data_IF_982505691964
#
_entry.id   IF_982505691964
#
_cell.length_a   1.000
_cell.length_b   1.000
_cell.length_c   1.000
_cell.angle_alpha   90.00
_cell.angle_beta   90.00
_cell.angle_gamma   90.00
#
_symmetry.space_group_name_H-M   'P 1'
#
loop_
_entity.id
_entity.type
_entity.pdbx_description
1 polymer ?
#
# COMPACT_ATOMS: atom_id res chain seq x y z
N UNK A 1 -12.82 20.46 -19.69
CA UNK A 1 -12.23 21.16 -18.18
C UNK A 1 -10.71 19.47 -18.72
N UNK A 2 -9.59 20.18 -18.30
CA UNK A 2 -8.69 19.42 -18.56
C UNK A 2 -8.27 19.13 -16.93
N UNK A 3 -8.45 17.57 -16.45
CA UNK A 3 -8.70 17.08 -15.91
C UNK A 3 -7.07 16.74 -15.26
N UNK A 4 -6.09 16.75 -14.16
CA UNK A 4 -4.73 17.06 -14.05
C UNK A 4 -4.78 15.99 -12.72
N UNK A 5 -4.44 14.96 -13.86
CA UNK A 5 -3.57 13.75 -13.47
C UNK A 5 -2.75 13.73 -12.47
N UNK A 6 -3.16 13.72 -11.04
CA UNK A 6 -2.16 13.57 -10.07
C UNK A 6 -0.97 12.99 -9.85
N UNK A 7 -0.02 13.52 -10.21
CA UNK A 7 1.21 12.90 -10.02
C UNK A 7 1.58 11.76 -8.54
N UNK A 8 1.48 10.82 -8.98
CA UNK A 8 2.45 9.72 -7.50
C UNK A 8 3.75 9.68 -7.09
N UNK A 9 3.82 10.37 -6.17
CA UNK A 9 5.21 10.59 -5.73
C UNK A 9 5.46 9.49 -4.59
N UNK A 10 4.72 8.29 -3.79
CA UNK A 10 5.31 7.09 -3.26
C UNK A 10 3.99 6.64 -2.91
N UNK A 11 4.44 5.08 -3.20
CA UNK A 11 4.06 3.80 -3.03
C UNK A 11 4.71 3.43 -2.15
N UNK A 12 3.78 3.42 -0.32
CA UNK A 12 4.44 2.32 0.81
C UNK A 12 3.23 0.91 0.69
N UNK A 13 3.88 0.10 0.53
CA UNK A 13 3.26 -1.85 0.97
C UNK A 13 3.61 -1.92 2.47
N UNK A 14 2.51 -1.88 3.47
CA UNK A 14 2.56 -2.09 4.83
C UNK A 14 1.76 -3.46 5.38
N UNK A 15 2.37 -4.20 6.59
CA UNK A 15 2.25 -5.04 6.60
C UNK A 15 1.57 -5.17 8.63
N UNK A 16 0.05 -4.93 8.77
CA UNK A 16 -0.86 -4.97 10.01
C UNK A 16 -1.29 -6.04 10.53
N UNK A 17 -1.30 -5.94 11.58
CA UNK A 17 -2.39 -6.78 12.88
C UNK A 17 -3.68 -6.58 12.60
N UNK A 18 -4.61 -7.36 12.49
CA UNK A 18 -5.71 -7.44 12.61
C UNK A 18 -6.50 -7.98 13.82
N UNK A 19 -7.78 -7.70 14.42
CA UNK A 19 -8.49 -8.02 14.95
C UNK A 19 -9.97 -7.44 14.63
N UNK A 20 -11.08 -8.26 14.46
CA UNK A 20 -11.98 -8.30 13.45
C UNK A 20 -11.53 -7.56 12.27
N UNK A 21 -12.39 -6.43 12.97
CA UNK A 21 -12.44 -5.24 11.31
C UNK A 21 -11.37 -4.05 11.25
N UNK A 22 -10.89 -4.24 12.58
CA UNK A 22 -9.64 -3.30 13.14
C UNK A 22 -8.45 -3.50 12.85
N UNK A 23 -7.98 -2.50 12.37
CA UNK A 23 -6.30 -2.52 11.96
C UNK A 23 -5.74 -2.03 13.49
N UNK A 24 -4.51 -2.89 13.86
CA UNK A 24 -3.82 -2.78 14.64
C UNK A 24 -2.52 -2.15 14.67
N UNK A 25 -1.44 -2.84 15.37
CA UNK A 25 0.07 -2.57 15.24
C UNK A 25 0.46 -2.87 13.49
N UNK A 26 1.08 -1.97 13.20
CA UNK A 26 2.28 -2.17 11.92
C UNK A 26 3.15 -3.23 12.38
N UNK A 27 3.55 -4.64 11.62
CA UNK A 27 4.20 -5.45 12.11
C UNK A 27 5.56 -5.13 11.14
N UNK A 28 5.57 -4.54 9.76
CA UNK A 28 6.74 -4.47 8.79
C UNK A 28 6.08 -3.51 7.79
N UNK A 29 7.37 -3.15 7.05
CA UNK A 29 7.07 -2.86 5.64
C UNK A 29 7.40 -3.68 4.53
N UNK A 30 6.39 -4.42 3.84
CA UNK A 30 6.59 -4.90 2.86
C UNK A 30 7.23 -4.32 1.63
N UNK A 31 7.55 -2.88 1.55
CA UNK A 31 8.06 -1.92 0.27
C UNK A 31 7.67 -0.56 1.04
N UNK A 32 9.31 0.23 0.61
CA UNK A 32 9.30 1.71 0.97
C UNK A 32 9.49 2.15 -0.31
N UNK A 33 8.71 3.33 -0.51
CA UNK A 33 8.97 4.34 -1.84
C UNK A 33 9.11 2.79 -2.72
N UNK A 34 8.27 2.74 -3.19
CA UNK A 34 7.83 1.54 -4.93
C UNK A 34 8.43 2.57 -5.81
N UNK A 35 8.81 2.16 -7.37
CA UNK A 35 9.47 2.97 -7.72
C UNK A 35 8.01 3.85 -8.42
N UNK A 36 7.23 5.22 -8.19
CA UNK A 36 6.12 5.77 -8.74
C UNK A 36 7.20 6.63 -10.63
N UNK A 37 7.10 5.06 -11.28
CA UNK A 37 7.03 5.97 -12.57
C UNK A 37 5.81 6.65 -13.37
N UNK A 38 5.81 7.70 -13.15
CA UNK A 38 4.72 8.36 -14.26
C UNK A 38 5.05 8.20 -15.40
N UNK A 39 4.59 7.09 -16.10
CA UNK A 39 4.59 6.87 -17.48
C UNK A 39 3.15 7.89 -17.94
N UNK A 40 3.36 8.72 -18.77
CA UNK A 40 2.38 9.54 -19.89
C UNK A 40 0.93 8.79 -19.95
N UNK A 41 -0.06 9.16 -18.94
CA UNK A 41 -1.03 8.76 -19.35
C UNK A 41 -1.56 7.20 -19.23
N UNK A 42 -0.76 6.46 -18.59
CA UNK A 42 -1.10 4.84 -18.26
C UNK A 42 -0.89 4.47 -16.73
N UNK A 43 -1.98 3.59 -16.48
CA UNK A 43 -1.69 2.93 -15.17
C UNK A 43 -0.72 2.00 -15.18
N UNK A 44 0.10 1.74 -14.48
CA UNK A 44 1.06 1.26 -14.21
C UNK A 44 1.27 0.26 -13.21
N UNK A 45 0.98 -0.59 -13.50
CA UNK A 45 1.17 -1.99 -12.49
C UNK A 45 2.58 -2.39 -11.83
N UNK A 46 2.63 -2.59 -10.59
CA UNK A 46 4.17 -2.83 -9.68
C UNK A 46 3.81 -4.31 -9.30
N UNK A 47 4.37 -4.79 -9.28
CA UNK A 47 4.40 -6.43 -8.61
C UNK A 47 5.68 -6.33 -7.61
N UNK A 48 5.16 -7.14 -6.41
CA UNK A 48 6.42 -7.00 -5.68
C UNK A 48 6.19 -8.47 -5.03
N UNK A 49 7.37 -9.14 -4.49
CA UNK A 49 7.29 -10.51 -4.01
C UNK A 49 7.35 -10.09 -2.84
N UNK A 50 7.04 -10.65 -1.71
CA UNK A 50 7.22 -10.74 -0.29
C UNK A 50 6.92 -12.02 0.31
N UNK A 51 7.89 -12.63 1.37
CA UNK A 51 7.39 -13.99 1.94
C UNK A 51 6.89 -13.49 3.45
N UNK A 52 6.21 -13.99 3.93
CA UNK A 52 5.61 -13.71 5.35
C UNK A 52 6.60 -14.02 6.35
N UNK A 53 7.00 -13.47 7.44
CA UNK A 53 7.74 -13.54 8.07
C UNK A 53 7.62 -15.11 8.91
N UNK A 54 8.80 -16.09 9.20
CA UNK A 54 8.37 -17.22 9.92
C UNK A 54 7.67 -17.10 11.64
N UNK A 55 8.06 -15.74 11.88
CA UNK A 55 7.69 -15.90 13.73
C UNK A 55 6.04 -15.39 12.88
N UNK A 56 5.50 -14.73 11.96
CA UNK A 56 3.96 -14.59 11.88
C UNK A 56 2.96 -15.50 12.66
N UNK A 57 2.40 -15.57 13.52
CA UNK A 57 1.71 -16.39 14.05
C UNK A 57 0.26 -16.84 13.14
N UNK A 58 -0.48 -17.50 13.16
CA UNK A 58 -1.72 -17.64 11.84
C UNK A 58 -2.91 -16.74 12.78
N UNK A 59 -3.73 -16.32 12.22
CA UNK A 59 -4.03 -15.44 12.09
C UNK A 59 -4.74 -14.02 11.70
N UNK A 60 -5.74 -13.23 11.57
CA UNK A 60 -5.99 -12.24 10.63
C UNK A 60 -5.35 -10.49 10.67
N UNK A 61 -4.80 -10.41 9.52
CA UNK A 61 -3.81 -9.75 9.43
C UNK A 61 -4.33 -8.41 8.14
N UNK A 62 -3.58 -7.39 7.93
CA UNK A 62 -3.91 -6.37 6.98
C UNK A 62 -3.00 -5.90 5.79
N UNK A 63 -2.95 -5.66 4.30
CA UNK A 63 -1.75 -5.37 3.51
C UNK A 63 -2.44 -3.77 3.07
N UNK A 64 -2.02 -2.86 3.74
CA UNK A 64 -2.04 -1.40 3.22
C UNK A 64 -1.38 -1.14 2.30
N UNK A 65 -2.14 -0.38 1.21
CA UNK A 65 -1.35 0.44 0.18
C UNK A 65 -0.90 1.82 0.22
N UNK A 66 -0.47 2.53 0.86
CA UNK A 66 -0.47 4.15 0.61
C UNK A 66 -0.08 5.12 -0.04
N UNK A 67 -0.61 5.31 -1.44
CA UNK A 67 -0.13 6.13 -2.33
C UNK A 67 -0.36 8.16 -1.88
N UNK A 68 0.88 8.16 -1.65
CA UNK A 68 0.90 10.03 -1.78
C UNK A 68 1.26 10.21 -3.20
N UNK A 69 0.11 11.48 -3.48
CA UNK A 69 -0.33 11.88 -4.70
C UNK A 69 -0.15 13.34 -4.49
N UNK A 70 0.32 14.09 -5.61
CA UNK A 70 0.45 15.33 -5.66
C UNK A 70 -0.30 16.30 -6.37
N UNK A 71 -1.37 17.05 -6.68
CA UNK A 71 -2.02 17.57 -7.55
C UNK A 71 -1.75 19.01 -7.76
N UNK A 72 -2.12 19.49 -9.03
CA UNK A 72 -1.38 20.48 -8.83
C UNK A 72 -1.46 21.97 -7.88
N UNK A 73 -1.84 22.02 -6.86
CA UNK A 73 -2.20 22.50 -5.40
C UNK A 73 -2.30 22.07 -3.85
N UNK A 74 -2.39 20.59 -4.02
CA UNK A 74 -2.36 19.45 -3.11
C UNK A 74 -2.38 18.64 -3.15
N UNK A 75 -1.58 17.68 -1.79
CA UNK A 75 -1.02 16.33 -1.63
C UNK A 75 -1.96 16.06 -1.17
N UNK A 76 -2.33 14.39 -1.38
CA UNK A 76 -3.09 13.44 -1.01
C UNK A 76 -2.40 12.42 -0.53
N UNK A 77 -2.91 11.31 0.50
CA UNK A 77 -2.30 10.16 0.40
C UNK A 77 -3.98 9.32 0.56
N UNK A 78 -3.58 8.78 -0.80
CA UNK A 78 -4.64 7.42 -0.82
C UNK A 78 -4.43 6.19 -0.01
N UNK A 79 -5.71 5.35 0.24
CA UNK A 79 -5.02 4.40 1.32
C UNK A 79 -5.92 2.94 0.99
N UNK A 80 -5.37 1.79 0.06
CA UNK A 80 -6.37 0.91 0.06
C UNK A 80 -5.92 -0.40 1.05
N UNK A 81 -6.65 -0.99 1.52
CA UNK A 81 -6.16 -2.35 2.61
C UNK A 81 -6.67 -3.64 1.96
N UNK A 82 -6.35 -4.05 2.50
CA UNK A 82 -6.33 -5.91 1.73
C UNK A 82 -6.47 -6.50 3.15
N UNK A 83 -7.47 -7.67 3.16
CA UNK A 83 -7.73 -8.38 4.60
C UNK A 83 -6.87 -9.31 3.76
N UNK A 84 -6.00 -10.35 5.04
CA UNK A 84 -5.41 -11.40 4.57
C UNK A 84 -5.60 -12.34 5.93
N UNK A 85 -5.85 -13.57 5.95
CA UNK A 85 -5.34 -14.33 6.82
C UNK A 85 -4.37 -14.89 6.46
N UNK A 86 -3.34 -15.21 7.72
CA UNK A 86 -2.14 -16.28 7.64
C UNK A 86 -2.79 -17.70 8.09
N UNK A 87 -2.54 -18.93 7.37
CA UNK A 87 -2.72 -20.46 7.76
C UNK A 87 -1.35 -21.15 8.04
N UNK A 88 -1.47 -22.07 9.04
CA UNK A 88 -0.50 -23.01 9.00
C UNK A 88 -0.71 -24.13 8.20
#
# INVERSE_FOLDING_TARGET
MQTAMGRALKLDINFHRRTGNQKQQQIGAIHKSCPVTAKNDKYVVHTKEWTIPKNTKPGSYAVDFVELVQFRRTQITATETIKVNVVD
#
